data_IF_847800778329
#
_entry.id   IF_847800778329
#
_cell.length_a   1.000
_cell.length_b   1.000
_cell.length_c   1.000
_cell.angle_alpha   90.00
_cell.angle_beta   90.00
_cell.angle_gamma   90.00
#
_symmetry.space_group_name_H-M   'P 1'
#
loop_
_entity.id
_entity.type
_entity.pdbx_description
1 polymer ?
#
# COMPACT_ATOMS: atom_id res chain seq x y z
N UNK A 1 56.83 -14.13 -26.52
CA UNK A 1 56.30 -12.34 -26.43
C UNK A 1 55.39 -12.06 -27.71
N UNK A 2 54.01 -12.52 -27.32
CA UNK A 2 53.08 -11.93 -27.76
C UNK A 2 52.83 -10.48 -27.60
N UNK A 3 52.47 -9.63 -28.89
CA UNK A 3 52.18 -8.22 -29.07
C UNK A 3 50.86 -8.20 -27.98
N UNK A 4 50.71 -6.99 -26.83
CA UNK A 4 49.43 -6.29 -26.45
C UNK A 4 49.20 -5.43 -27.40
N UNK A 5 48.13 -5.41 -27.89
CA UNK A 5 47.24 -4.28 -28.67
C UNK A 5 46.21 -3.95 -27.61
N UNK A 6 46.37 -2.35 -26.96
CA UNK A 6 45.73 -2.23 -25.82
C UNK A 6 44.58 -1.35 -26.96
N UNK A 7 43.32 -1.23 -26.03
CA UNK A 7 42.01 -0.45 -26.26
C UNK A 7 41.38 -0.48 -27.40
N UNK A 8 40.17 -1.19 -27.27
CA UNK A 8 38.91 -0.67 -27.35
C UNK A 8 38.20 0.10 -26.70
N UNK A 9 38.41 1.65 -27.26
CA UNK A 9 37.71 2.71 -26.97
C UNK A 9 35.71 2.67 -27.55
N UNK A 10 35.00 2.84 -26.16
CA UNK A 10 33.62 2.50 -26.33
C UNK A 10 33.41 3.64 -27.69
N UNK A 11 32.00 3.61 -28.62
CA UNK A 11 31.55 3.62 -29.27
C UNK A 11 31.24 5.16 -29.00
N UNK A 12 30.44 5.66 -27.99
CA UNK A 12 30.55 7.00 -27.41
C UNK A 12 31.73 7.88 -27.46
N UNK A 13 32.60 7.02 -27.00
CA UNK A 13 33.57 8.25 -26.89
C UNK A 13 34.31 8.26 -28.33
N UNK A 14 34.35 7.31 -29.53
CA UNK A 14 34.17 7.57 -30.66
C UNK A 14 33.76 8.15 -31.44
N UNK A 15 32.63 8.74 -30.75
CA UNK A 15 31.40 9.64 -31.26
C UNK A 15 31.21 10.96 -31.07
N UNK A 16 31.70 11.03 -29.66
CA UNK A 16 32.35 12.43 -28.97
C UNK A 16 33.34 12.80 -30.01
N UNK A 17 34.52 12.54 -29.93
CA UNK A 17 36.25 12.89 -31.03
C UNK A 17 35.41 13.48 -32.10
N UNK A 18 34.75 12.45 -32.68
CA UNK A 18 33.96 12.80 -34.45
C UNK A 18 33.41 14.36 -34.04
N UNK A 19 32.34 14.44 -33.19
CA UNK A 19 31.48 15.65 -32.88
C UNK A 19 32.69 17.14 -32.53
N UNK A 20 33.95 16.66 -31.88
CA UNK A 20 34.62 17.87 -31.65
C UNK A 20 35.40 17.99 -32.91
N UNK A 21 36.21 16.78 -33.76
CA UNK A 21 36.55 18.12 -34.91
C UNK A 21 35.67 18.43 -35.71
N UNK A 22 34.56 18.24 -35.96
CA UNK A 22 33.30 18.82 -36.84
C UNK A 22 33.13 20.07 -36.45
N UNK A 23 33.25 20.64 -34.81
CA UNK A 23 33.36 21.99 -34.18
C UNK A 23 34.31 22.74 -34.74
N UNK A 24 35.64 21.82 -34.64
CA UNK A 24 36.88 22.37 -34.65
C UNK A 24 37.21 22.64 -35.68
N UNK A 25 36.77 22.37 -37.13
CA UNK A 25 36.57 22.61 -38.14
C UNK A 25 35.36 23.89 -38.80
N UNK A 26 34.18 23.35 -37.76
CA UNK A 26 33.33 24.33 -38.28
C UNK A 26 33.70 25.87 -38.30
N UNK A 27 34.38 25.70 -36.83
CA UNK A 27 34.79 26.86 -35.79
C UNK A 27 36.17 27.43 -36.38
N UNK A 28 37.32 27.01 -37.24
CA UNK A 28 38.13 27.21 -37.55
C UNK A 28 37.89 28.56 -37.99
N UNK A 29 39.43 29.70 -38.05
CA UNK A 29 39.34 30.56 -38.05
C UNK A 29 38.53 31.98 -37.46
N UNK A 30 37.37 31.50 -37.44
CA UNK A 30 36.68 32.32 -36.21
C UNK A 30 36.72 32.74 -34.61
N UNK A 31 37.29 31.38 -34.17
CA UNK A 31 37.91 31.43 -32.28
C UNK A 31 38.94 32.34 -32.50
N UNK A 32 40.02 32.74 -33.40
CA UNK A 32 41.13 33.66 -33.10
C UNK A 32 40.18 35.16 -33.34
N UNK A 33 38.81 35.54 -34.12
CA UNK A 33 38.18 36.69 -34.21
C UNK A 33 37.25 37.38 -32.96
N UNK A 34 37.89 37.57 -31.89
CA UNK A 34 37.02 37.90 -30.37
C UNK A 34 36.16 39.30 -30.59
N UNK A 35 35.43 39.00 -31.73
CA UNK A 35 33.98 39.91 -32.23
C UNK A 35 32.41 38.62 -31.46
N UNK A 36 31.96 39.52 -30.39
CA UNK A 36 31.00 39.01 -30.07
C UNK A 36 29.81 38.38 -31.16
N UNK A 37 29.84 38.62 -31.95
CA UNK A 37 28.98 37.88 -33.76
C UNK A 37 29.43 37.11 -33.73
N UNK A 38 30.65 36.52 -33.79
CA UNK A 38 31.54 35.10 -34.10
C UNK A 38 31.43 34.57 -32.78
N UNK A 39 31.63 34.76 -31.71
CA UNK A 39 31.31 34.30 -30.01
C UNK A 39 29.86 33.16 -30.39
N UNK A 40 29.05 34.40 -30.49
CA UNK A 40 27.32 33.91 -30.48
C UNK A 40 27.44 32.62 -31.71
N UNK A 41 27.89 33.08 -32.84
CA UNK A 41 28.13 31.81 -33.98
C UNK A 41 28.77 30.14 -33.62
N UNK A 42 29.91 30.55 -32.79
CA UNK A 42 30.85 29.93 -32.51
C UNK A 42 29.85 28.86 -31.29
N UNK A 43 29.29 29.57 -30.42
CA UNK A 43 28.19 28.63 -29.20
C UNK A 43 26.83 27.86 -30.15
N UNK A 44 26.45 28.95 -30.98
CA UNK A 44 25.43 27.93 -31.74
C UNK A 44 25.71 27.13 -32.63
N UNK A 45 26.68 27.19 -33.49
CA UNK A 45 27.57 25.59 -33.87
C UNK A 45 28.01 24.99 -32.88
N UNK A 46 28.21 25.14 -32.20
CA UNK A 46 28.59 23.92 -30.90
C UNK A 46 27.23 23.29 -30.65
N UNK A 47 25.96 23.91 -29.99
CA UNK A 47 24.85 23.65 -29.79
C UNK A 47 24.45 22.86 -31.20
N UNK A 48 24.72 23.27 -32.14
CA UNK A 48 23.40 22.11 -33.23
C UNK A 48 24.51 21.04 -33.29
N UNK A 49 25.85 21.25 -33.18
CA UNK A 49 26.58 19.43 -33.20
C UNK A 49 26.55 18.71 -32.17
N UNK A 50 26.64 18.75 -31.05
CA UNK A 50 26.40 18.98 -30.00
C UNK A 50 25.14 18.17 -29.48
N UNK A 51 23.72 18.77 -30.13
CA UNK A 51 22.56 18.48 -29.24
C UNK A 51 21.57 18.21 -30.71
N UNK A 52 21.96 18.20 -32.37
CA UNK A 52 21.45 18.04 -33.07
C UNK A 52 21.74 16.90 -33.71
N UNK A 53 22.11 16.24 -33.12
CA UNK A 53 22.45 14.66 -33.39
C UNK A 53 22.01 13.87 -32.51
N UNK A 54 20.75 13.53 -31.53
CA UNK A 54 19.86 12.73 -30.95
C UNK A 54 18.64 12.78 -30.65
N UNK A 55 17.85 13.31 -31.85
CA UNK A 55 16.05 13.85 -31.30
C UNK A 55 15.81 12.40 -30.97
N UNK A 56 16.44 11.16 -31.11
CA UNK A 56 16.29 10.00 -30.48
C UNK A 56 16.41 9.68 -29.42
N UNK A 57 17.96 10.56 -28.66
CA UNK A 57 18.32 9.99 -27.35
C UNK A 57 17.26 10.98 -26.50
N UNK A 58 16.77 12.73 -26.89
CA UNK A 58 15.93 13.14 -25.87
C UNK A 58 14.70 12.21 -25.92
N UNK A 59 14.11 11.68 -27.10
CA UNK A 59 12.49 11.14 -26.85
C UNK A 59 13.02 9.91 -26.29
N UNK A 60 14.18 9.27 -26.37
CA UNK A 60 14.16 8.17 -25.28
C UNK A 60 14.31 8.38 -24.00
N UNK A 61 14.67 9.42 -23.63
CA UNK A 61 15.04 9.80 -21.68
C UNK A 61 13.00 10.76 -21.46
N UNK A 62 12.83 10.90 -22.53
CA UNK A 62 11.21 11.58 -22.27
C UNK A 62 10.55 10.61 -22.04
N UNK A 63 10.68 9.56 -22.99
CA UNK A 63 9.92 8.18 -22.66
C UNK A 63 9.88 7.38 -21.39
N UNK A 64 11.50 7.59 -20.82
CA UNK A 64 11.55 7.16 -19.64
C UNK A 64 11.25 7.58 -18.58
N UNK A 65 11.20 8.92 -18.75
CA UNK A 65 10.46 9.85 -17.80
C UNK A 65 9.17 9.83 -17.57
N UNK A 66 8.19 9.82 -18.47
CA UNK A 66 6.93 9.42 -18.52
C UNK A 66 6.49 7.99 -18.13
N UNK A 67 7.36 6.97 -18.23
CA UNK A 67 7.11 5.18 -17.80
C UNK A 67 7.38 5.21 -16.07
N UNK A 68 8.55 6.21 -15.87
CA UNK A 68 8.83 6.40 -14.48
C UNK A 68 7.10 7.39 -13.48
N UNK A 69 7.10 7.96 -14.37
CA UNK A 69 5.70 9.01 -14.13
C UNK A 69 4.73 8.20 -13.75
N UNK A 70 4.22 7.04 -14.48
CA UNK A 70 3.39 6.41 -14.82
C UNK A 70 3.02 5.67 -13.13
N UNK A 71 4.54 4.94 -13.59
CA UNK A 71 4.05 3.91 -12.36
C UNK A 71 4.29 4.57 -11.07
N UNK A 72 4.92 5.68 -10.35
CA UNK A 72 4.76 6.07 -9.87
C UNK A 72 3.09 6.82 -9.58
N UNK A 73 2.42 7.01 -10.17
CA UNK A 73 1.08 7.24 -10.02
C UNK A 73 0.03 6.27 -10.04
N UNK A 74 0.50 5.23 -10.61
CA UNK A 74 -0.13 3.70 -9.98
C UNK A 74 0.01 3.22 -9.27
N UNK A 75 1.53 3.47 -8.18
CA UNK A 75 1.88 2.88 -7.04
C UNK A 75 1.17 3.97 -5.94
N UNK A 76 1.05 4.68 -6.39
CA UNK A 76 0.32 5.76 -5.34
C UNK A 76 -1.22 5.97 -5.28
N UNK A 77 -2.04 5.19 -6.87
CA UNK A 77 -3.06 5.08 -6.84
C UNK A 77 -3.16 3.45 -6.04
N UNK A 78 -2.42 2.90 -6.10
CA UNK A 78 -2.71 1.33 -4.89
C UNK A 78 -2.58 1.69 -3.74
N UNK A 79 -1.57 2.52 -3.38
CA UNK A 79 -1.44 2.69 -2.05
C UNK A 79 -2.57 3.65 -1.59
N UNK A 80 -3.57 4.50 -2.51
CA UNK A 80 -4.66 5.45 -1.57
C UNK A 80 -5.90 4.39 -2.00
N UNK A 81 -6.00 3.75 -2.76
CA UNK A 81 -7.03 2.37 -2.75
C UNK A 81 -6.57 1.11 -1.59
N UNK A 82 -5.23 1.38 -1.29
CA UNK A 82 -5.06 0.06 -0.14
C UNK A 82 -5.55 1.04 1.05
N UNK A 83 -5.31 2.15 1.62
CA UNK A 83 -5.99 3.09 2.53
C UNK A 83 -7.27 2.94 3.16
N UNK A 84 -7.94 3.26 1.69
CA UNK A 84 -9.93 3.68 1.81
C UNK A 84 -9.93 2.30 2.01
N UNK A 85 -9.50 0.99 1.76
CA UNK A 85 -10.25 -0.32 2.24
C UNK A 85 -9.90 -0.45 3.29
N UNK A 86 -8.85 0.29 4.50
CA UNK A 86 -8.35 -0.26 5.76
C UNK A 86 -9.56 -0.60 6.66
N UNK A 87 -10.10 -1.97 6.85
CA UNK A 87 -10.67 -1.82 7.81
C UNK A 87 -10.79 -0.90 9.32
N UNK A 88 -11.99 -0.30 9.59
CA UNK A 88 -12.18 1.04 11.32
C UNK A 88 -11.56 -0.32 12.29
N UNK A 89 -10.70 0.09 12.74
CA UNK A 89 -10.00 -0.99 14.21
C UNK A 89 -10.84 -0.28 15.32
N UNK A 90 -11.51 -1.68 15.63
CA UNK A 90 -12.23 -1.19 16.76
C UNK A 90 -11.34 -1.63 18.17
N UNK A 91 -10.86 -0.39 18.82
CA UNK A 91 -10.14 -0.62 20.23
C UNK A 91 -10.74 -1.70 20.54
N UNK A 92 -9.62 -2.63 20.60
CA UNK A 92 -10.11 -3.83 21.75
C UNK A 92 -10.54 -3.02 23.03
N UNK A 93 -11.54 -2.85 23.51
CA UNK A 93 -11.34 -2.83 24.86
C UNK A 93 -11.87 -3.88 25.77
N UNK A 94 -10.42 -3.67 26.83
CA UNK A 94 -9.76 -4.93 27.54
C UNK A 94 -10.42 -4.73 28.55
N UNK A 95 -10.94 -5.23 29.60
CA UNK A 95 -11.36 -4.93 31.02
C UNK A 95 -9.91 -4.77 32.03
N UNK A 96 -10.41 -4.03 32.58
CA UNK A 96 -8.94 -3.65 34.24
C UNK A 96 -8.66 -4.72 34.55
N UNK A 97 -8.11 -5.60 34.30
CA UNK A 97 -7.74 -6.93 35.38
C UNK A 97 -7.08 -7.98 34.42
N UNK A 98 -7.20 -8.03 32.74
CA UNK A 98 -7.27 -9.26 32.30
C UNK A 98 -5.71 -9.05 31.55
N UNK A 99 -4.89 -10.24 31.99
CA UNK A 99 -3.46 -10.45 31.64
C UNK A 99 -3.23 -9.82 29.46
N UNK A 100 -2.67 -8.68 29.02
CA UNK A 100 -2.73 -8.51 27.99
C UNK A 100 -2.16 -9.71 26.99
N UNK A 101 -1.24 -10.67 27.36
CA UNK A 101 -0.83 -11.40 26.55
C UNK A 101 -1.73 -12.82 26.66
N UNK A 102 -2.97 -12.94 27.50
CA UNK A 102 -3.70 -13.83 27.16
C UNK A 102 -4.73 -13.81 25.94
N UNK A 103 -5.14 -12.64 25.82
CA UNK A 103 -5.98 -11.83 24.84
C UNK A 103 -5.11 -11.76 23.06
N UNK A 104 -5.49 -12.32 22.55
CA UNK A 104 -5.51 -12.24 20.58
C UNK A 104 -5.37 -10.89 20.49
N UNK A 105 -4.35 -10.01 19.86
CA UNK A 105 -3.61 -8.76 19.05
C UNK A 105 -5.29 -8.82 17.92
N UNK A 106 -6.15 -7.53 18.00
CA UNK A 106 -6.95 -7.43 16.92
C UNK A 106 -5.97 -6.88 15.59
N UNK A 107 -5.07 -6.22 15.48
CA UNK A 107 -4.00 -5.83 14.80
C UNK A 107 -3.81 -7.03 14.15
N UNK A 108 -2.90 -8.36 14.69
CA UNK A 108 -2.36 -9.12 14.39
C UNK A 108 -3.34 -10.39 13.70
N UNK A 109 -4.51 -10.70 14.06
CA UNK A 109 -5.71 -11.05 13.61
C UNK A 109 -6.36 -10.35 11.84
N UNK A 110 -5.55 -9.18 11.98
CA UNK A 110 -6.16 -8.52 11.12
C UNK A 110 -4.68 -8.33 10.01
N UNK A 111 -3.89 -9.21 10.45
CA UNK A 111 -2.27 -8.57 9.51
C UNK A 111 -1.59 -7.43 9.23
N UNK A 112 -2.15 -6.37 10.51
CA UNK A 112 -1.74 -5.00 10.47
C UNK A 112 -0.75 -5.11 11.29
N UNK A 113 -0.48 -5.34 12.67
CA UNK A 113 0.26 -5.76 13.56
C UNK A 113 1.76 -4.96 13.19
N UNK A 114 2.02 -4.03 13.60
CA UNK A 114 3.25 -3.12 13.30
C UNK A 114 4.44 -4.20 14.18
N UNK A 115 3.78 -3.96 15.24
CA UNK A 115 4.38 -4.45 16.89
C UNK A 115 5.44 -5.88 16.71
N UNK A 116 5.09 -6.79 16.20
CA UNK A 116 6.05 -8.34 15.99
C UNK A 116 5.64 -9.07 17.80
N UNK A 117 6.99 -9.51 18.04
CA UNK A 117 6.95 -10.05 19.06
C UNK A 117 6.73 -9.29 20.58
N UNK A 118 7.04 -8.02 20.23
CA UNK A 118 6.70 -7.05 20.83
C UNK A 118 5.73 -6.70 21.64
N UNK A 119 4.48 -7.12 21.08
CA UNK A 119 3.05 -6.83 21.18
C UNK A 119 2.58 -7.02 22.63
N UNK A 120 1.76 -6.23 23.12
CA UNK A 120 1.07 -5.93 24.35
C UNK A 120 0.33 -7.37 24.30
N UNK A 121 -0.64 -7.39 22.93
CA UNK A 121 -1.43 -8.69 23.22
C UNK A 121 -0.22 -9.84 22.46
N UNK A 122 -1.31 -11.03 22.74
CA UNK A 122 -0.66 -12.44 21.70
C UNK A 122 -0.89 -12.24 20.40
N UNK A 123 0.44 -13.22 19.44
CA UNK A 123 0.82 -13.01 18.11
C UNK A 123 -0.05 -14.91 18.02
N UNK A 124 -0.61 -15.31 18.89
CA UNK A 124 -0.88 -17.03 19.25
C UNK A 124 -2.04 -17.63 18.83
N UNK A 125 -2.63 -17.23 17.29
CA UNK A 125 -4.41 -17.53 16.78
C UNK A 125 -4.53 -19.31 18.02
N UNK A 126 -3.84 -19.68 18.42
CA UNK A 126 -4.05 -20.87 19.31
C UNK A 126 -5.04 -20.48 20.29
N UNK A 127 -5.06 -18.60 20.64
CA UNK A 127 -5.36 -18.34 22.01
C UNK A 127 -7.04 -18.28 21.82
N UNK A 128 -7.62 -17.93 20.26
CA UNK A 128 -8.74 -17.38 19.84
C UNK A 128 -9.62 -18.77 19.94
N UNK A 129 -9.07 -20.04 20.09
CA UNK A 129 -9.58 -21.11 19.88
C UNK A 129 -9.80 -22.00 21.23
N UNK A 130 -9.36 -21.42 22.25
CA UNK A 130 -9.55 -21.75 23.64
C UNK A 130 -10.58 -20.82 24.12
N UNK A 131 -11.89 -20.66 23.31
CA UNK A 131 -13.28 -20.15 23.51
C UNK A 131 -13.98 -21.20 24.37
N UNK A 132 -14.51 -21.14 25.28
CA UNK A 132 -15.27 -21.91 26.19
C UNK A 132 -15.57 -23.36 25.68
N UNK A 133 -15.14 -24.38 26.36
CA UNK A 133 -15.91 -25.75 26.10
C UNK A 133 -17.37 -25.91 25.98
N UNK A 134 -18.04 -25.44 25.16
CA UNK A 134 -19.21 -25.18 25.00
C UNK A 134 -19.83 -27.46 25.67
N UNK A 135 -20.62 -27.26 27.18
CA UNK A 135 -20.82 -28.56 27.28
C UNK A 135 -21.81 -29.31 26.34
N UNK A 136 -21.26 -30.74 25.52
CA UNK A 136 -21.93 -31.44 24.56
C UNK A 136 -23.54 -31.81 25.48
N UNK A 137 -23.31 -31.74 26.82
CA UNK A 137 -24.76 -31.99 27.43
C UNK A 137 -25.79 -30.97 27.98
N UNK A 138 -24.68 -29.77 27.72
CA UNK A 138 -26.00 -28.90 27.85
C UNK A 138 -26.81 -28.62 26.53
N UNK A 139 -27.51 -28.55 25.97
CA UNK A 139 -28.42 -28.14 25.08
C UNK A 139 -28.83 -26.76 25.05
N UNK A 140 -28.53 -25.67 24.46
CA UNK A 140 -28.96 -24.26 24.64
C UNK A 140 -30.85 -24.54 24.36
N UNK A 141 -31.34 -25.15 23.99
CA UNK A 141 -32.68 -25.46 24.31
C UNK A 141 -33.35 -26.04 25.35
N UNK A 142 -32.61 -26.08 26.46
CA UNK A 142 -33.50 -26.44 27.67
C UNK A 142 -32.73 -24.61 28.28
N UNK A 143 -32.18 -23.96 28.18
CA UNK A 143 -32.61 -23.17 28.57
C UNK A 143 -33.47 -22.23 28.06
N UNK A 144 -33.95 -22.69 26.94
CA UNK A 144 -35.52 -22.14 26.53
C UNK A 144 -36.25 -22.82 26.47
N UNK A 145 -36.51 -23.26 27.67
CA UNK A 145 -37.78 -24.11 28.56
C UNK A 145 -38.07 -22.91 29.42
N UNK A 146 -38.54 -22.29 29.12
CA UNK A 146 -39.26 -21.05 29.82
C UNK A 146 -40.03 -21.93 31.00
N UNK A 147 -39.56 -21.06 32.35
CA UNK A 147 -40.44 -21.20 33.49
C UNK A 147 -41.54 -21.74 33.77
N UNK A 148 -41.23 -22.93 34.48
CA UNK A 148 -42.45 -23.40 34.94
C UNK A 148 -43.20 -22.28 35.41
N UNK A 149 -44.68 -22.44 35.82
CA UNK A 149 -45.96 -21.58 35.91
C UNK A 149 -45.59 -20.82 37.30
N UNK A 150 -44.87 -20.93 37.76
CA UNK A 150 -43.85 -20.61 39.05
C UNK A 150 -43.07 -19.22 39.05
N UNK A 151 -43.02 -19.16 37.90
CA UNK A 151 -42.20 -17.76 37.09
C UNK A 151 -43.23 -16.99 36.05
N UNK A 152 -44.26 -17.04 36.34
CA UNK A 152 -45.11 -15.89 35.67
C UNK A 152 -45.52 -15.05 36.78
N UNK A 153 -45.41 -13.61 36.37
CA UNK A 153 -45.39 -12.42 36.65
C UNK A 153 -46.59 -12.06 37.29
N UNK A 154 -47.44 -11.14 38.02
CA UNK A 154 -48.29 -10.81 37.89
C UNK A 154 -49.76 -10.22 36.85
N UNK A 155 -48.59 -9.93 35.99
CA UNK A 155 -49.20 -8.87 34.67
C UNK A 155 -49.55 -10.38 34.17
N UNK A 156 -48.70 -11.41 33.59
CA UNK A 156 -48.54 -12.13 33.00
C UNK A 156 -49.93 -13.18 32.82
N UNK A 157 -50.02 -13.05 34.71
CA UNK A 157 -51.57 -14.06 35.37
C UNK A 157 -52.69 -12.97 34.97
N UNK A 158 -52.49 -12.12 35.30
CA UNK A 158 -53.78 -11.14 34.74
C UNK A 158 -54.41 -11.31 33.38
N UNK A 159 -53.46 -11.51 32.49
CA UNK A 159 -53.99 -11.56 30.69
C UNK A 159 -54.58 -12.66 30.63
N UNK A 160 -53.80 -13.74 31.63
CA UNK A 160 -54.39 -14.94 31.07
C UNK A 160 -55.67 -15.21 31.50
N UNK A 161 -55.82 -14.72 32.56
CA UNK A 161 -57.46 -14.78 33.75
C UNK A 161 -58.26 -14.02 32.72
N UNK A 162 -57.91 -12.47 32.00
CA UNK A 162 -58.84 -11.95 31.40
C UNK A 162 -59.19 -12.41 29.99
N UNK A 163 -58.08 -13.15 29.17
CA UNK A 163 -58.12 -13.88 28.27
C UNK A 163 -59.59 -15.48 28.53
N UNK A 164 -58.83 -16.08 29.60
CA UNK A 164 -60.19 -17.24 29.96
C UNK A 164 -61.56 -16.75 30.31
N UNK A 165 -61.58 -15.62 30.79
CA UNK A 165 -63.04 -15.14 30.95
C UNK A 165 -63.62 -14.65 30.08
N UNK A 166 -62.94 -13.73 28.50
CA UNK A 166 -63.27 -13.26 27.52
C UNK A 166 -64.33 -14.36 26.40
N UNK A 167 -62.92 -16.19 26.30
CA UNK A 167 -63.59 -17.12 26.30
C UNK A 167 -64.82 -17.14 26.51
N UNK A 168 -64.88 -17.24 27.98
CA UNK A 168 -66.17 -18.20 28.67
C UNK A 168 -67.60 -17.01 28.86
N UNK A 169 -67.15 -15.44 28.55
CA UNK A 169 -68.20 -14.70 27.68
C UNK A 169 -68.77 -15.34 26.72
N UNK A 170 -68.01 -15.58 25.77
CA UNK A 170 -68.27 -15.73 24.00
C UNK A 170 -68.88 -16.95 24.21
N UNK A 171 -69.23 -17.54 24.98
CA UNK A 171 -69.83 -19.23 24.57
C UNK A 171 -71.44 -18.77 25.47
#
# INVERSE_FOLDING_TARGET
>A
MGPKTNSGASKAKVENKKKEKIIEDKTFGLKNKKGGKNQKFIAQVQQQVKHGGSAAAKKLEDEKRLQKEKKEAELKAQKEMQDLFKPVQTVQKVEKGADPKSILCAFFKQGTCGKGDRCKFSHDLEIERKAEKRSLYCDVRDDEKEGTNEDWDEEKLKEVIEKKHAEADKK
#
